data_IF_696164984943
#
_entry.id   IF_696164984943
#
_cell.length_a   1.000
_cell.length_b   1.000
_cell.length_c   1.000
_cell.angle_alpha   90.00
_cell.angle_beta   90.00
_cell.angle_gamma   90.00
#
_symmetry.space_group_name_H-M   'P 1'
#
loop_
_entity.id
_entity.type
_entity.pdbx_description
1 polymer ?
#
# COMPACT_ATOMS: atom_id res chain seq x y z
N UNK A 1 14.00 -19.94 -3.57
CA UNK A 1 14.13 -18.50 -4.37
C UNK A 1 13.64 -17.38 -4.63
N UNK A 2 13.65 -16.71 -3.34
CA UNK A 2 13.14 -15.36 -3.37
C UNK A 2 13.70 -14.73 -4.39
N UNK A 3 12.45 -14.11 -5.50
CA UNK A 3 12.75 -13.49 -6.22
C UNK A 3 12.55 -11.76 -5.90
N UNK A 4 13.08 -11.06 -5.40
CA UNK A 4 12.14 -10.02 -5.29
C UNK A 4 12.11 -9.17 -6.22
N UNK A 5 10.52 -8.45 -6.65
CA UNK A 5 10.46 -7.56 -7.73
C UNK A 5 10.99 -6.03 -6.46
N UNK A 6 11.80 -5.14 -6.91
CA UNK A 6 12.29 -3.94 -6.39
C UNK A 6 11.87 -2.80 -7.64
N UNK A 7 11.13 -2.44 -7.14
CA UNK A 7 9.95 -1.07 -8.15
C UNK A 7 10.78 0.10 -7.40
N UNK A 8 11.30 0.86 -8.69
CA UNK A 8 11.70 2.13 -8.68
C UNK A 8 13.14 1.89 -8.25
N UNK A 9 13.97 3.08 -9.05
CA UNK A 9 15.17 3.35 -8.54
C UNK A 9 15.43 4.05 -7.15
N UNK A 10 16.45 3.43 -6.12
CA UNK A 10 17.24 4.44 -5.04
C UNK A 10 15.78 3.85 -4.18
N UNK A 11 14.45 2.84 -4.11
CA UNK A 11 13.81 2.77 -3.02
C UNK A 11 13.98 1.63 -2.10
N UNK A 12 15.26 0.75 -1.99
CA UNK A 12 15.29 0.12 -0.85
C UNK A 12 16.30 0.61 0.13
N UNK A 13 17.25 1.45 -0.05
CA UNK A 13 17.84 2.54 1.04
C UNK A 13 17.33 3.22 1.35
N UNK A 14 16.09 3.53 1.02
CA UNK A 14 15.21 4.62 1.54
C UNK A 14 13.89 4.31 2.48
N UNK A 15 13.83 2.86 2.17
CA UNK A 15 12.93 2.23 2.77
C UNK A 15 13.78 1.48 4.35
N UNK A 16 15.16 1.17 4.04
CA UNK A 16 15.74 1.20 5.38
C UNK A 16 15.53 2.26 6.30
N UNK A 17 16.28 3.35 5.75
CA UNK A 17 16.19 4.35 6.52
C UNK A 17 15.28 4.87 7.18
N UNK A 18 14.01 4.69 6.54
CA UNK A 18 12.65 5.08 7.07
C UNK A 18 12.43 3.93 8.41
N UNK A 19 12.53 2.32 8.22
CA UNK A 19 12.55 1.81 9.03
C UNK A 19 12.87 1.66 10.63
N UNK A 20 14.60 2.34 10.01
CA UNK A 20 15.64 2.20 11.02
C UNK A 20 14.75 3.57 12.05
N UNK A 21 14.34 4.54 11.56
CA UNK A 21 13.62 5.60 12.31
C UNK A 21 12.51 5.23 12.82
N UNK A 22 11.38 4.21 12.40
CA UNK A 22 10.43 3.55 13.58
C UNK A 22 10.93 2.94 14.19
N UNK A 23 11.82 1.84 14.13
CA UNK A 23 11.86 0.58 14.55
C UNK A 23 13.27 0.90 15.55
N UNK A 24 14.43 1.16 15.35
CA UNK A 24 15.56 1.61 16.00
C UNK A 24 16.42 -0.07 16.15
N UNK A 25 16.61 -0.31 17.52
CA UNK A 25 17.24 -1.84 17.68
C UNK A 25 16.49 -2.93 17.32
N UNK A 26 15.06 -2.65 17.54
CA UNK A 26 14.09 -3.81 17.06
C UNK A 26 13.96 -4.21 15.82
N UNK A 27 14.80 -3.12 14.34
CA UNK A 27 14.38 -4.01 13.60
C UNK A 27 15.08 -5.07 12.92
N UNK A 28 16.34 -5.47 13.63
CA UNK A 28 16.86 -6.67 13.04
C UNK A 28 16.54 -7.47 13.63
N UNK A 29 15.77 -7.82 14.79
CA UNK A 29 14.61 -8.54 15.90
C UNK A 29 13.31 -9.12 14.83
N UNK A 30 12.91 -7.71 14.18
CA UNK A 30 11.37 -8.10 13.72
C UNK A 30 11.63 -8.83 12.48
N UNK A 31 12.57 -7.88 11.29
CA UNK A 31 13.02 -8.14 9.72
C UNK A 31 14.08 -8.85 9.57
N UNK A 32 15.15 -9.27 10.68
CA UNK A 32 16.57 -10.34 10.38
C UNK A 32 17.24 -9.62 9.54
N UNK A 33 18.37 -10.16 8.57
CA UNK A 33 18.97 -9.37 8.04
C UNK A 33 18.60 -9.42 6.67
N UNK A 34 18.46 -7.57 6.38
CA UNK A 34 18.25 -7.89 5.09
C UNK A 34 19.26 -6.87 4.12
N UNK A 35 19.26 -8.13 3.11
CA UNK A 35 20.08 -7.73 1.97
C UNK A 35 19.84 -7.13 1.01
N UNK A 36 21.00 -6.48 0.22
CA UNK A 36 20.61 -5.57 -0.85
C UNK A 36 20.32 -6.92 -2.45
N UNK A 37 19.41 -6.48 -3.04
CA UNK A 37 19.47 -7.23 -4.25
C UNK A 37 20.01 -6.76 -5.30
N UNK A 38 21.09 -7.91 -6.11
CA UNK A 38 21.92 -7.20 -7.48
C UNK A 38 21.52 -6.88 -8.20
N UNK A 39 21.75 -5.44 -8.82
CA UNK A 39 21.23 -4.86 -9.73
C UNK A 39 20.69 -5.74 -10.93
N UNK A 40 22.02 -6.52 -11.38
CA UNK A 40 21.58 -7.34 -12.73
C UNK A 40 20.33 -8.27 -12.12
N UNK A 41 19.76 -8.45 -10.96
CA UNK A 41 18.68 -9.14 -10.57
C UNK A 41 17.61 -8.60 -10.68
N UNK A 42 17.42 -7.63 -10.59
CA UNK A 42 16.02 -6.37 -10.74
C UNK A 42 15.77 -6.03 -11.97
N UNK A 43 14.74 -5.98 -12.41
CA UNK A 43 13.62 -5.77 -13.61
C UNK A 43 13.09 -4.26 -13.11
N UNK A 44 12.95 -3.70 -13.87
CA UNK A 44 11.91 -2.07 -13.44
C UNK A 44 10.63 -2.44 -14.31
N UNK A 45 9.17 -2.74 -13.85
CA UNK A 45 8.70 -2.75 -14.77
C UNK A 45 7.62 -1.14 -14.98
N UNK A 46 6.99 -0.73 -16.25
CA UNK A 46 6.41 0.49 -16.54
C UNK A 46 4.74 -0.15 -16.39
N UNK A 47 3.98 1.07 -16.24
CA UNK A 47 2.75 0.57 -15.90
C UNK A 47 2.03 -0.10 -16.59
N UNK A 48 1.38 -0.93 -16.50
CA UNK A 48 0.86 -1.67 -17.80
C UNK A 48 1.60 -3.33 -18.01
N UNK A 49 3.08 -3.36 -18.01
CA UNK A 49 3.94 -3.89 -18.45
C UNK A 49 3.24 -5.20 -18.39
N UNK A 50 3.56 -6.19 -18.79
CA UNK A 50 3.37 -7.66 -18.50
C UNK A 50 4.73 -8.41 -18.49
N UNK A 51 4.47 -9.38 -17.28
CA UNK A 51 5.71 -10.43 -17.60
C UNK A 51 5.43 -11.59 -16.99
N UNK A 52 5.53 -12.80 -18.12
CA UNK A 52 5.62 -14.23 -18.04
C UNK A 52 6.45 -14.84 -16.75
N UNK A 53 5.53 -15.85 -15.49
CA UNK A 53 6.17 -15.63 -14.72
C UNK A 53 5.33 -17.09 -14.28
N UNK A 54 6.50 -18.74 -14.38
CA UNK A 54 5.90 -19.90 -14.30
C UNK A 54 4.42 -20.06 -14.80
N UNK A 55 4.37 -19.75 -16.23
CA UNK A 55 2.96 -19.87 -16.80
C UNK A 55 1.92 -18.90 -16.58
N UNK A 56 2.23 -18.28 -16.10
CA UNK A 56 1.46 -16.99 -15.64
C UNK A 56 1.61 -15.70 -16.14
N UNK A 57 0.79 -14.89 -16.68
CA UNK A 57 1.30 -13.22 -17.01
C UNK A 57 0.89 -12.63 -15.65
N UNK A 58 1.99 -11.61 -15.24
CA UNK A 58 1.89 -11.18 -14.10
C UNK A 58 1.73 -9.68 -15.08
N UNK A 59 0.76 -8.82 -14.38
CA UNK A 59 0.51 -7.31 -15.11
C UNK A 59 1.03 -6.27 -14.00
N UNK A 60 1.63 -5.50 -14.24
CA UNK A 60 1.93 -4.11 -13.15
C UNK A 60 1.10 -2.96 -13.37
N UNK A 61 0.63 -3.09 -11.92
CA UNK A 61 -0.45 -1.72 -12.39
C UNK A 61 -0.06 -1.13 -11.27
N UNK A 62 0.10 0.48 -11.90
CA UNK A 62 0.88 1.56 -10.95
C UNK A 62 -0.75 2.05 -10.19
N UNK A 63 -0.22 1.76 -8.57
CA UNK A 63 -1.21 2.33 -7.42
C UNK A 63 -0.70 3.35 -6.73
N UNK A 64 0.03 4.56 -7.12
CA UNK A 64 0.40 5.53 -5.95
C UNK A 64 -0.83 5.72 -4.94
N UNK A 65 -0.38 6.65 -4.09
CA UNK A 65 -1.00 6.96 -2.94
C UNK A 65 -0.69 6.56 -1.94
N UNK A 66 -0.63 5.33 -1.62
CA UNK A 66 -0.07 4.63 -0.06
C UNK A 66 1.67 4.81 -0.27
N UNK A 67 2.10 4.95 -1.58
CA UNK A 67 3.97 5.42 -1.50
C UNK A 67 3.85 5.66 -2.88
N UNK A 68 4.44 6.96 -3.16
CA UNK A 68 4.35 7.09 -4.51
C UNK A 68 4.89 5.98 -5.76
N UNK A 69 5.79 5.24 -5.34
CA UNK A 69 6.19 3.60 -6.25
C UNK A 69 5.14 2.58 -5.84
N UNK A 70 4.07 2.67 -5.38
CA UNK A 70 3.69 1.30 -4.87
C UNK A 70 2.97 0.90 -6.38
N UNK A 71 2.78 -0.22 -6.71
CA UNK A 71 2.15 -0.64 -7.85
C UNK A 71 1.44 -2.39 -6.99
N UNK A 72 0.01 -2.17 -7.91
CA UNK A 72 -0.38 -3.57 -7.49
C UNK A 72 0.00 -4.65 -8.48
N UNK A 73 -0.23 -5.90 -8.50
CA UNK A 73 0.04 -7.12 -9.77
C UNK A 73 -1.22 -7.74 -10.14
N UNK A 74 -1.88 -7.57 -11.01
CA UNK A 74 -2.95 -8.19 -12.10
C UNK A 74 -2.65 -9.72 -12.52
N UNK A 75 -3.33 -10.93 -12.55
CA UNK A 75 -2.88 -12.45 -12.71
C UNK A 75 -4.42 -12.80 -12.77
N UNK A 76 -4.83 -12.21 -14.36
CA UNK A 76 -5.98 -13.39 -14.77
C UNK A 76 -7.05 -12.53 -13.70
N UNK A 77 -8.13 -12.80 -13.49
CA UNK A 77 -9.45 -12.23 -12.33
C UNK A 77 -8.60 -11.80 -11.26
N UNK A 78 -7.93 -11.98 -11.10
CA UNK A 78 -7.02 -11.79 -9.31
C UNK A 78 -6.40 -10.32 -9.76
N UNK A 79 -6.30 -9.78 -8.17
CA UNK A 79 -5.58 -8.19 -7.87
C UNK A 79 -4.57 -8.98 -7.00
N UNK A 80 -3.69 -8.82 -6.72
CA UNK A 80 -2.84 -8.46 -5.55
C UNK A 80 -1.95 -7.10 -5.22
N UNK A 81 -2.94 -6.67 -4.32
CA UNK A 81 -2.97 -4.94 -4.09
C UNK A 81 -2.00 -4.68 -3.69
N UNK A 82 -0.85 -5.12 -2.60
CA UNK A 82 -0.40 -4.74 -1.84
C UNK A 82 -0.60 -3.94 -0.99
N UNK A 83 -0.24 -2.67 -0.20
CA UNK A 83 -0.79 -2.06 0.64
C UNK A 83 -2.12 -0.99 0.36
N UNK A 84 -2.11 -0.61 -1.02
CA UNK A 84 -2.81 0.61 -1.59
C UNK A 84 -4.80 0.24 -1.25
N UNK A 85 -4.72 -1.21 -1.39
CA UNK A 85 -6.19 -1.77 -0.94
C UNK A 85 -6.46 -1.69 0.50
N UNK A 86 -5.85 -1.58 1.07
CA UNK A 86 -5.75 -1.10 2.86
C UNK A 86 -4.99 -2.81 3.84
N UNK A 87 -5.79 -3.01 4.92
CA UNK A 87 -5.51 -4.41 5.60
C UNK A 87 -6.68 -4.76 6.26
N UNK A 88 -7.59 -5.75 6.20
CA UNK A 88 -8.24 -5.73 6.58
C UNK A 88 -8.78 -7.07 7.67
N UNK A 89 -9.11 -7.03 9.05
CA UNK A 89 -9.33 -8.77 9.87
C UNK A 89 -10.80 -8.56 9.81
N UNK A 90 -11.03 -9.58 8.96
CA UNK A 90 -12.49 -10.09 9.19
C UNK A 90 -12.96 -10.92 10.95
N UNK A 91 -13.99 -10.24 11.04
CA UNK A 91 -14.99 -9.49 10.01
C UNK A 91 -15.37 -8.11 10.25
N UNK A 92 -14.21 -7.18 10.64
CA UNK A 92 -13.93 -5.68 10.47
C UNK A 92 -13.76 -5.20 9.66
N UNK A 93 -13.77 -3.88 10.18
CA UNK A 93 -13.53 -2.68 9.14
C UNK A 93 -12.11 -2.68 8.09
N UNK A 94 -12.33 -2.24 7.20
CA UNK A 94 -10.69 -2.40 6.18
C UNK A 94 -10.31 -0.40 6.40
N UNK A 95 -9.19 -0.56 7.03
CA UNK A 95 -8.32 0.42 7.23
C UNK A 95 -7.00 0.80 6.39
N UNK A 96 -6.88 1.62 6.21
CA UNK A 96 -5.76 2.06 5.39
C UNK A 96 -4.66 2.43 5.80
N UNK A 97 -3.43 1.57 5.90
CA UNK A 97 -2.03 1.60 6.51
C UNK A 97 -1.37 3.26 6.15
N UNK A 98 -1.38 3.82 6.86
CA UNK A 98 -0.92 5.19 6.61
C UNK A 98 0.69 5.83 7.26
N UNK A 99 1.81 4.73 6.56
CA UNK A 99 3.17 5.09 6.95
C UNK A 99 3.21 6.53 6.20
N UNK A 100 4.19 7.59 6.88
CA UNK A 100 4.40 8.74 6.78
C UNK A 100 5.52 8.74 6.19
N UNK A 101 6.18 9.36 5.22
CA UNK A 101 5.86 10.93 4.81
C UNK A 101 4.65 10.15 3.58
N UNK A 102 4.69 9.30 2.57
CA UNK A 102 4.82 9.30 1.04
C UNK A 102 3.02 9.30 0.76
N UNK A 103 2.45 9.81 1.85
CA UNK A 103 0.78 9.73 1.83
C UNK A 103 0.56 10.83 0.68
N UNK A 104 -0.34 10.34 -0.43
CA UNK A 104 -0.86 11.17 -1.40
C UNK A 104 -2.57 10.86 -1.85
N UNK A 105 -3.28 11.57 -0.84
CA UNK A 105 -4.68 11.35 -1.08
C UNK A 105 -5.62 11.15 -2.10
N UNK A 106 -5.20 11.94 -3.18
CA UNK A 106 -5.98 12.50 -4.53
C UNK A 106 -5.47 10.81 -5.05
N UNK A 107 -4.13 10.31 -5.46
CA UNK A 107 -3.40 9.91 -6.06
C UNK A 107 -4.01 8.36 -5.47
N UNK A 108 -4.44 7.80 -4.29
CA UNK A 108 -4.70 7.16 -4.16
C UNK A 108 -6.12 6.76 -3.91
N UNK A 109 -7.18 7.85 -4.14
CA UNK A 109 -8.32 7.86 -4.69
C UNK A 109 -8.30 7.18 -6.00
N UNK A 110 -7.58 7.95 -7.00
CA UNK A 110 -7.33 7.28 -8.06
C UNK A 110 -7.02 5.91 -8.65
N UNK A 111 -6.25 5.29 -8.00
CA UNK A 111 -5.70 4.05 -7.80
C UNK A 111 -6.76 3.39 -7.13
N UNK A 112 -7.51 3.69 -6.12
CA UNK A 112 -8.73 2.79 -5.63
C UNK A 112 -10.11 2.51 -7.04
N UNK A 113 -9.85 4.06 -7.71
CA UNK A 113 -11.11 3.63 -8.99
C UNK A 113 -10.54 2.96 -9.88
N UNK A 114 -9.13 3.03 -10.32
CA UNK A 114 -8.52 2.37 -11.30
C UNK A 114 -8.34 0.83 -11.08
N UNK A 115 -8.14 0.50 -9.32
CA UNK A 115 -8.90 -0.82 -9.31
C UNK A 115 -10.04 -2.11 -9.23
N UNK A 116 -11.10 -0.88 -9.44
CA UNK A 116 -12.55 -0.87 -9.24
C UNK A 116 -12.32 -1.50 -11.09
N UNK A 117 -11.91 -0.17 -11.81
CA UNK A 117 -12.23 -0.78 -13.19
C UNK A 117 -11.72 -1.99 -14.11
N UNK A 118 -10.43 -2.20 -12.92
CA UNK A 118 -10.18 -3.91 -13.65
C UNK A 118 -11.16 -4.66 -13.52
N UNK A 119 -12.01 -4.93 -12.66
CA UNK A 119 -13.31 -5.84 -12.40
C UNK A 119 -12.36 -7.01 -11.73
N UNK A 120 -11.74 -7.34 -10.94
CA UNK A 120 -11.36 -8.53 -10.51
C UNK A 120 -12.67 -8.92 -9.43
N UNK A 121 -12.35 -10.72 -9.69
CA UNK A 121 -13.08 -11.75 -8.81
C UNK A 121 -12.72 -11.12 -7.59
N UNK A 122 -11.51 -11.21 -7.23
CA UNK A 122 -11.01 -10.67 -5.46
C UNK A 122 -9.95 -10.11 -5.72
N UNK A 123 -9.79 -9.59 -4.55
CA UNK A 123 -8.35 -8.50 -4.05
C UNK A 123 -7.33 -10.01 -3.25
N UNK A 124 -6.24 -9.73 -3.29
CA UNK A 124 -5.40 -10.54 -2.50
C UNK A 124 -4.52 -9.27 -1.69
N UNK A 125 -4.57 -9.30 -0.09
CA UNK A 125 -3.77 -8.02 0.17
C UNK A 125 -2.65 -8.48 1.06
N UNK A 126 -1.62 -7.34 1.46
CA UNK A 126 -0.23 -7.88 1.66
C UNK A 126 -1.12 -8.31 3.43
N UNK A 127 -1.57 -7.98 3.67
CA UNK A 127 -1.77 -8.51 5.35
C UNK A 127 -3.63 -8.41 5.63
N UNK A 128 -3.67 -10.80 5.75
CA UNK A 128 -5.03 -10.70 6.39
C UNK A 128 -5.39 -11.80 5.67
N UNK A 129 -5.16 -11.46 4.54
CA UNK A 129 -5.91 -12.31 3.35
C UNK A 129 -6.50 -12.20 1.64
N UNK A 130 -7.43 -12.73 1.69
CA UNK A 130 -8.07 -12.55 0.18
C UNK A 130 -9.58 -12.27 0.22
N UNK A 131 -10.22 -11.03 -0.54
CA UNK A 131 -11.55 -11.16 0.01
C UNK A 131 -12.55 -10.64 -1.61
N UNK A 132 -13.33 -11.33 -1.86
CA UNK A 132 -14.38 -11.35 -2.95
C UNK A 132 -15.12 -10.13 -3.08
N UNK A 133 -15.60 -9.56 -1.83
CA UNK A 133 -16.65 -8.19 -1.96
C UNK A 133 -15.69 -7.14 -2.46
N UNK A 134 -14.96 -7.23 -3.64
CA UNK A 134 -14.14 -5.94 -4.18
C UNK A 134 -15.04 -4.57 -3.63
N UNK A 135 -16.19 -4.70 -4.58
CA UNK A 135 -16.62 -2.99 -4.74
C UNK A 135 -16.86 -2.76 -2.84
N UNK A 136 -17.46 -3.56 -2.44
CA UNK A 136 -17.46 -2.78 -1.05
C UNK A 136 -16.21 -2.69 -0.21
N UNK A 137 -15.66 -3.10 -0.40
CA UNK A 137 -13.81 -3.59 -0.21
C UNK A 137 -13.73 -1.89 -0.42
N UNK A 138 -13.50 -1.60 -1.51
CA UNK A 138 -12.54 -0.64 -2.07
C UNK A 138 -13.46 0.50 -1.81
N UNK A 139 -14.97 0.98 -1.70
CA UNK A 139 -15.16 2.06 -1.51
C UNK A 139 -15.21 2.21 0.34
N UNK A 140 -15.74 1.19 0.99
CA UNK A 140 -15.32 0.85 2.32
C UNK A 140 -14.00 1.80 2.54
N UNK A 141 -12.99 1.39 1.85
CA UNK A 141 -11.45 2.21 2.28
C UNK A 141 -11.55 3.32 1.84
N UNK A 142 -12.16 4.07 0.52
CA UNK A 142 -12.63 5.18 0.37
C UNK A 142 -13.11 5.90 1.47
N UNK A 143 -14.29 5.05 1.81
CA UNK A 143 -14.96 6.22 2.96
C UNK A 143 -13.76 6.77 4.19
N UNK A 144 -13.01 5.96 4.40
CA UNK A 144 -12.54 5.65 5.99
C UNK A 144 -11.25 6.90 5.43
N UNK A 145 -10.82 6.67 4.27
CA UNK A 145 -9.36 7.66 3.65
C UNK A 145 -10.06 9.13 4.16
N UNK A 146 -11.45 9.32 3.02
CA UNK A 146 -12.08 10.51 3.31
C UNK A 146 -12.69 10.76 4.71
N UNK A 147 -13.46 10.05 5.72
CA UNK A 147 -13.62 10.06 6.67
C UNK A 147 -12.16 10.64 7.96
N UNK A 148 -10.97 9.94 7.96
CA UNK A 148 -10.09 10.84 8.47
C UNK A 148 -9.17 11.93 7.95
N UNK A 149 -9.48 12.29 6.51
CA UNK A 149 -8.71 13.62 6.04
C UNK A 149 -9.22 14.87 6.56
N UNK A 150 -10.84 14.25 6.30
CA UNK A 150 -12.15 14.88 6.80
C UNK A 150 -11.98 16.04 8.24
N UNK A 151 -11.33 14.86 9.18
CA UNK A 151 -11.72 14.81 10.71
C UNK A 151 -10.05 15.65 11.15
N UNK A 152 -8.74 15.36 10.21
CA UNK A 152 -7.73 15.99 10.40
C UNK A 152 -7.78 17.42 10.10
N UNK A 153 -8.57 17.35 8.41
CA UNK A 153 -8.67 19.22 8.28
C UNK A 153 -9.30 19.92 8.71
N UNK A 154 -10.73 19.29 9.83
CA UNK A 154 -11.87 19.97 10.47
C UNK A 154 -10.97 20.86 11.86
N UNK A 155 -9.88 19.65 12.18
CA UNK A 155 -9.04 19.81 13.53
C UNK A 155 -7.60 20.88 12.83
N UNK A 156 -7.24 20.65 11.89
CA UNK A 156 -6.38 21.83 11.91
C UNK A 156 -7.20 23.62 11.67
N UNK A 157 -8.26 23.39 10.86
CA UNK A 157 -9.36 24.50 11.08
C UNK A 157 -9.35 25.56 12.29
N UNK A 158 -9.70 24.46 13.56
CA UNK A 158 -9.43 25.25 14.67
C UNK A 158 -8.49 25.36 14.93
N UNK A 159 -7.56 25.17 14.75
CA UNK A 159 -6.27 25.45 15.02
C UNK A 159 -5.36 24.31 16.26
N UNK A 160 -5.64 23.38 16.08
CA UNK A 160 -5.48 22.00 17.24
C UNK A 160 -3.79 21.81 16.99
N UNK A 161 -3.22 22.06 17.56
CA UNK A 161 -1.87 21.07 17.46
C UNK A 161 -1.67 19.67 16.98
N UNK A 162 -0.83 19.04 16.31
CA UNK A 162 -0.26 17.93 15.89
C UNK A 162 -0.73 16.68 17.50
N UNK A 163 0.00 17.08 18.30
CA UNK A 163 -0.12 16.30 19.57
C UNK A 163 -1.67 16.37 20.29
N UNK A 164 -2.44 17.23 20.33
CA UNK A 164 -3.72 17.25 20.37
C UNK A 164 -4.81 16.79 19.71
N UNK A 165 -4.72 16.66 18.76
CA UNK A 165 -4.80 15.49 17.21
C UNK A 165 -4.67 14.34 17.21
N UNK A 166 -3.45 13.92 17.57
CA UNK A 166 -3.57 12.37 18.26
C UNK A 166 -3.94 12.10 19.42
N UNK A 167 -4.24 12.88 20.44
CA UNK A 167 -4.45 12.15 21.41
C UNK A 167 -6.10 12.25 21.23
N UNK A 168 -6.40 13.16 20.66
CA UNK A 168 -8.41 12.32 20.15
C UNK A 168 -8.45 11.60 19.11
N UNK A 169 -7.83 11.71 18.46
CA UNK A 169 -7.80 10.31 17.15
C UNK A 169 -7.73 9.47 17.90
N UNK A 170 -6.92 8.86 18.82
CA UNK A 170 -7.23 8.08 19.79
C UNK A 170 -8.27 6.99 20.64
N UNK A 171 -8.89 8.37 21.01
CA UNK A 171 -10.07 8.04 21.93
C UNK A 171 -11.15 8.15 21.31
#
# INVERSE_FOLDING_TARGET
>A
MHTGVALGGGGTFRKLASAERIYGDQLKALWGEVRGIPEERVRLLADGEVVALGGLEVQAVETPGHASHHHAYRVGDLVFTGDVAGVRIAPGPVLPPTPPPDIHLESWYASLDRLLSLRPKALYLTHFGAYEDVEAHLQGLKGVLEAWAGWVLHRLKEGLSEEEMVRRFEA
#
